data_IF_976822566443
#
_entry.id   IF_976822566443
#
_cell.length_a   1.000
_cell.length_b   1.000
_cell.length_c   1.000
_cell.angle_alpha   90.00
_cell.angle_beta   90.00
_cell.angle_gamma   90.00
#
_symmetry.space_group_name_H-M   'P 1'
#
loop_
_entity.id
_entity.type
_entity.pdbx_description
1 polymer ?
#
# COMPACT_ATOMS: atom_id res chain seq x y z
N UNK A 1 9.79 -14.18 -26.15
CA UNK A 1 9.98 -13.06 -24.44
C UNK A 1 9.86 -13.57 -23.57
N UNK A 2 10.69 -14.48 -23.06
CA UNK A 2 10.31 -15.93 -21.81
C UNK A 2 10.13 -14.59 -20.69
N UNK A 3 9.24 -15.21 -20.00
CA UNK A 3 8.58 -14.91 -18.57
C UNK A 3 9.46 -14.99 -17.79
N UNK A 4 9.94 -13.70 -17.46
CA UNK A 4 10.88 -13.44 -15.74
C UNK A 4 9.52 -13.34 -14.98
N UNK A 5 8.72 -14.16 -13.93
CA UNK A 5 8.25 -13.95 -13.27
C UNK A 5 9.14 -14.33 -12.23
N UNK A 6 8.97 -12.75 -10.97
CA UNK A 6 9.70 -13.03 -10.06
C UNK A 6 8.28 -13.29 -8.64
N UNK A 7 8.82 -14.82 -8.18
CA UNK A 7 7.95 -14.71 -7.33
C UNK A 7 8.47 -14.48 -6.20
N UNK A 8 8.10 -13.27 -5.77
CA UNK A 8 8.47 -12.44 -4.58
C UNK A 8 8.58 -13.11 -3.14
N UNK A 9 8.04 -14.16 -3.27
CA UNK A 9 8.05 -15.01 -1.62
C UNK A 9 9.02 -15.76 -1.62
N UNK A 10 9.49 -16.64 -3.06
CA UNK A 10 10.45 -17.42 -2.66
C UNK A 10 11.82 -17.14 -3.25
N UNK A 11 11.96 -15.68 -4.48
CA UNK A 11 13.14 -15.07 -4.61
C UNK A 11 14.09 -15.17 -4.09
N UNK A 12 14.02 -14.76 -2.77
CA UNK A 12 14.88 -13.86 -1.26
C UNK A 12 15.62 -14.89 -0.33
N UNK A 13 14.66 -16.24 -0.60
CA UNK A 13 15.42 -16.95 0.72
C UNK A 13 15.59 -18.30 0.15
N UNK A 14 16.64 -19.44 0.55
CA UNK A 14 16.92 -20.58 -0.17
C UNK A 14 15.57 -21.75 0.15
N UNK A 15 15.77 -22.59 -0.53
CA UNK A 15 14.47 -23.37 -0.52
C UNK A 15 13.85 -24.28 0.35
N UNK A 16 14.83 -24.46 1.46
CA UNK A 16 14.85 -25.20 2.52
C UNK A 16 14.43 -24.37 3.54
N UNK A 17 13.75 -23.18 3.89
CA UNK A 17 13.64 -22.36 5.21
C UNK A 17 12.26 -23.09 5.94
N UNK A 18 12.63 -23.03 6.86
CA UNK A 18 11.26 -23.16 7.84
C UNK A 18 9.86 -22.23 7.20
N UNK A 19 10.38 -21.15 6.75
CA UNK A 19 9.44 -20.07 6.47
C UNK A 19 8.39 -20.37 5.52
N UNK A 20 8.99 -20.86 4.63
CA UNK A 20 7.98 -22.12 3.50
C UNK A 20 7.21 -23.14 3.93
N UNK A 21 7.84 -23.77 5.20
CA UNK A 21 6.26 -24.48 5.56
C UNK A 21 5.57 -23.66 6.57
N UNK A 22 5.77 -22.78 7.15
CA UNK A 22 4.68 -21.60 7.72
C UNK A 22 3.86 -20.95 6.75
N UNK A 23 4.20 -20.57 5.91
CA UNK A 23 3.74 -19.95 4.26
C UNK A 23 2.63 -21.11 3.70
N UNK A 24 3.16 -21.82 3.72
CA UNK A 24 2.06 -23.22 3.49
C UNK A 24 1.16 -23.57 3.99
N UNK A 25 1.42 -23.46 5.80
CA UNK A 25 0.41 -24.16 6.33
C UNK A 25 -0.74 -22.88 6.62
N UNK A 26 0.09 -21.30 6.46
CA UNK A 26 -0.67 -20.11 6.36
C UNK A 26 -1.52 -20.46 5.51
N UNK A 27 -1.44 -20.64 4.22
CA UNK A 27 -2.00 -20.86 3.02
C UNK A 27 -3.63 -21.95 2.91
N UNK A 28 -3.67 -23.08 3.99
CA UNK A 28 -4.15 -23.82 4.38
C UNK A 28 -5.25 -23.19 5.40
N UNK A 29 -5.07 -21.93 6.05
CA UNK A 29 -6.04 -20.82 6.62
C UNK A 29 -6.44 -20.12 5.66
N UNK A 30 -6.41 -19.93 4.38
CA UNK A 30 -7.46 -19.34 3.73
C UNK A 30 -7.47 -20.11 1.99
N UNK A 31 -8.04 -21.06 2.71
CA UNK A 31 -8.38 -22.27 1.59
C UNK A 31 -7.63 -22.95 0.52
N UNK A 32 -6.22 -22.48 1.25
CA UNK A 32 -5.24 -22.91 0.17
C UNK A 32 -3.82 -22.28 -0.70
N UNK A 33 -4.58 -20.87 -0.53
CA UNK A 33 -4.09 -19.96 -1.40
C UNK A 33 -3.60 -18.66 -0.74
N UNK A 34 -3.01 -18.04 -1.58
CA UNK A 34 -2.33 -16.85 -0.83
C UNK A 34 -3.59 -15.68 -0.53
N UNK A 35 -3.81 -15.62 0.24
CA UNK A 35 -4.26 -14.20 0.64
C UNK A 35 -4.30 -13.35 -0.48
N UNK A 36 -5.42 -12.24 -0.67
CA UNK A 36 -5.25 -11.07 -1.50
C UNK A 36 -4.95 -9.72 -0.38
N UNK A 37 -4.15 -9.14 -0.68
CA UNK A 37 -3.82 -8.02 0.39
C UNK A 37 -3.26 -6.58 -0.50
N UNK A 38 -4.01 -5.60 -0.39
CA UNK A 38 -3.86 -4.31 -1.13
C UNK A 38 -3.68 -3.29 0.04
N UNK A 39 -2.53 -2.36 0.04
CA UNK A 39 -2.92 -1.71 1.39
C UNK A 39 -2.58 -0.22 0.10
N UNK A 40 -2.99 1.17 0.93
CA UNK A 40 -3.35 1.99 0.33
C UNK A 40 -2.97 3.92 1.42
N UNK A 41 -1.85 3.94 1.49
CA UNK A 41 -1.34 5.33 1.93
C UNK A 41 -2.05 6.30 1.45
N UNK A 42 -2.58 7.21 2.14
CA UNK A 42 -3.60 8.52 1.79
C UNK A 42 -3.23 9.41 2.63
N UNK A 43 -2.30 10.68 1.70
CA UNK A 43 -1.79 11.44 2.39
C UNK A 43 -2.23 13.00 1.49
N UNK A 44 -2.52 14.08 2.63
CA UNK A 44 -3.05 15.12 2.26
C UNK A 44 -2.31 15.61 1.00
N UNK A 45 -3.20 16.29 0.28
CA UNK A 45 -2.54 16.22 -1.20
C UNK A 45 -1.77 18.27 -0.86
N UNK A 46 -2.17 18.97 -0.10
CA UNK A 46 -1.69 19.94 0.14
C UNK A 46 -0.58 19.43 1.27
N UNK A 47 0.12 18.47 1.63
CA UNK A 47 1.09 18.30 2.96
C UNK A 47 0.48 18.27 4.33
N UNK A 48 -0.85 19.18 4.16
CA UNK A 48 -1.39 18.93 5.44
C UNK A 48 -2.09 18.01 6.61
N UNK A 49 -2.95 17.97 7.46
CA UNK A 49 -3.44 17.26 8.18
C UNK A 49 -4.41 16.20 7.53
N UNK A 50 -4.79 14.83 7.64
CA UNK A 50 -5.78 14.15 7.08
C UNK A 50 -6.87 14.27 7.99
N UNK A 51 -6.94 14.86 9.25
CA UNK A 51 -7.78 15.36 10.27
C UNK A 51 -8.55 16.13 9.91
N UNK A 52 -9.20 15.98 8.64
CA UNK A 52 -10.06 17.18 7.72
C UNK A 52 -11.24 16.63 7.32
N UNK A 53 -12.38 16.95 7.48
CA UNK A 53 -14.02 16.19 6.88
C UNK A 53 -13.60 15.90 5.41
N UNK A 54 -13.08 17.04 5.08
CA UNK A 54 -12.62 16.68 2.86
C UNK A 54 -11.95 15.74 2.82
N UNK A 55 -11.36 15.48 3.76
CA UNK A 55 -9.99 14.16 3.56
C UNK A 55 -10.91 13.31 4.02
N UNK A 56 -11.00 12.96 4.86
CA UNK A 56 -11.91 11.61 5.69
C UNK A 56 -12.80 11.70 4.28
N UNK A 57 -13.29 12.53 3.66
CA UNK A 57 -14.51 11.86 2.60
C UNK A 57 -14.03 11.29 1.53
N UNK A 58 -13.14 11.48 1.18
CA UNK A 58 -12.41 11.39 -0.03
C UNK A 58 -11.36 10.02 0.39
N UNK A 59 -11.19 10.09 1.39
CA UNK A 59 -10.30 8.56 2.06
C UNK A 59 -11.48 7.19 2.21
N UNK A 60 -12.88 8.07 2.33
CA UNK A 60 -13.55 6.55 2.56
C UNK A 60 -14.67 6.54 1.12
N UNK A 61 -14.41 7.59 0.24
CA UNK A 61 -14.88 7.46 -1.06
C UNK A 61 -13.94 5.71 -1.61
N UNK A 62 -12.66 5.87 -1.36
CA UNK A 62 -11.69 4.89 -1.74
C UNK A 62 -12.47 3.79 -1.71
N UNK A 63 -12.63 3.66 -0.28
CA UNK A 63 -13.34 2.62 0.31
C UNK A 63 -14.59 1.79 -0.73
N UNK A 64 -15.24 2.92 -1.27
CA UNK A 64 -16.53 2.42 -1.47
C UNK A 64 -15.87 2.21 -3.10
N UNK A 65 -15.14 2.89 -4.06
CA UNK A 65 -14.65 2.51 -5.00
C UNK A 65 -13.76 1.05 -5.51
N UNK A 66 -13.11 0.83 -4.09
CA UNK A 66 -12.17 -0.41 -4.16
C UNK A 66 -13.50 -1.89 -4.20
N UNK A 67 -14.65 -1.46 -3.31
CA UNK A 67 -15.61 -2.55 -3.08
C UNK A 67 -15.89 -2.97 -4.61
N UNK A 68 -16.26 -2.12 -5.13
CA UNK A 68 -17.33 -1.87 -6.37
C UNK A 68 -17.12 -1.93 -7.34
N UNK A 69 -15.96 -0.86 -7.99
CA UNK A 69 -15.42 -0.41 -9.45
C UNK A 69 -14.55 -1.74 -10.19
N UNK A 70 -13.62 -1.68 -9.40
CA UNK A 70 -12.60 -3.05 -9.80
C UNK A 70 -13.46 -4.56 -9.83
N UNK A 71 -13.58 -4.88 -10.62
CA UNK A 71 -13.99 -6.54 -11.15
C UNK A 71 -13.37 -7.21 -12.02
N UNK A 72 -13.10 -8.72 -11.90
CA UNK A 72 -12.62 -9.65 -12.41
C UNK A 72 -13.10 -10.60 -12.69
N UNK A 73 -13.86 -10.99 -13.69
CA UNK A 73 -14.48 -11.92 -14.44
C UNK A 73 -16.02 -11.41 -13.54
N UNK A 74 -16.36 -10.10 -13.79
CA UNK A 74 -17.82 -9.54 -13.22
C UNK A 74 -17.87 -9.70 -11.99
N UNK A 75 -16.95 -9.63 -10.61
CA UNK A 75 -17.07 -10.05 -9.80
C UNK A 75 -16.16 -8.99 -8.83
N UNK A 76 -17.01 -8.10 -7.91
CA UNK A 76 -16.06 -7.35 -7.19
C UNK A 76 -15.24 -7.52 -6.18
N UNK A 77 -15.00 -6.66 -5.15
CA UNK A 77 -13.71 -6.83 -3.79
C UNK A 77 -15.21 -7.53 -2.86
N UNK A 78 -16.28 -6.43 -3.12
CA UNK A 78 -17.48 -6.66 -1.60
C UNK A 78 -18.04 -8.07 -1.77
N UNK A 79 -17.83 -8.56 -3.23
CA UNK A 79 -18.74 -9.95 -3.44
C UNK A 79 -17.67 -11.14 -2.95
N UNK A 80 -16.24 -11.28 -3.23
CA UNK A 80 -15.06 -12.03 -2.80
C UNK A 80 -15.16 -11.65 -1.33
N UNK A 81 -15.44 -10.86 -0.26
CA UNK A 81 -14.83 -10.24 0.57
C UNK A 81 -15.99 -11.25 1.72
N UNK A 82 -15.03 -12.43 2.32
CA UNK A 82 -15.82 -12.71 3.43
C UNK A 82 -15.35 -12.37 4.85
N UNK A 83 -14.30 -12.09 4.59
CA UNK A 83 -13.58 -12.16 6.03
C UNK A 83 -12.70 -10.74 5.88
N UNK A 84 -12.67 -9.88 7.49
CA UNK A 84 -11.71 -8.62 7.32
C UNK A 84 -12.38 -7.48 6.25
N UNK A 85 -13.91 -7.61 5.91
CA UNK A 85 -14.85 -6.25 4.94
C UNK A 85 -14.64 -5.01 5.90
N UNK A 86 -14.74 -5.34 6.96
CA UNK A 86 -14.85 -3.85 7.75
C UNK A 86 -13.22 -3.68 8.38
N UNK A 87 -12.41 -3.89 7.85
CA UNK A 87 -10.80 -4.08 8.45
C UNK A 87 -11.04 -2.25 8.63
N UNK A 88 -11.60 -1.36 7.65
CA UNK A 88 -11.46 0.03 7.32
C UNK A 88 -12.48 0.61 8.07
N UNK A 89 -13.53 -0.03 8.66
CA UNK A 89 -14.78 0.75 9.25
C UNK A 89 -14.53 1.25 10.11
N UNK A 90 -13.19 1.48 11.61
CA UNK A 90 -12.70 2.61 12.66
C UNK A 90 -12.53 4.19 11.78
N UNK A 91 -11.80 4.15 10.30
CA UNK A 91 -11.36 5.32 9.33
C UNK A 91 -13.39 5.55 9.58
N UNK A 92 -14.30 5.15 8.77
CA UNK A 92 -15.37 5.43 8.43
C UNK A 92 -16.27 6.06 9.46
N UNK A 93 -16.57 4.95 10.79
CA UNK A 93 -16.65 5.42 11.87
C UNK A 93 -16.19 7.29 12.60
N UNK A 94 -14.92 6.90 12.55
CA UNK A 94 -14.09 7.88 13.18
C UNK A 94 -14.50 9.46 12.33
N UNK A 95 -14.87 9.18 10.85
CA UNK A 95 -14.89 10.18 9.56
C UNK A 95 -17.15 10.38 10.22
N UNK A 96 -17.38 10.06 10.47
CA UNK A 96 -18.69 9.86 10.73
C UNK A 96 -19.51 10.46 11.81
N UNK A 97 -18.55 10.05 13.05
CA UNK A 97 -18.08 10.91 13.90
C UNK A 97 -18.03 12.29 14.40
N UNK A 98 -16.91 12.88 13.50
CA UNK A 98 -16.19 13.48 13.11
C UNK A 98 -17.49 14.73 12.43
N UNK A 99 -18.28 14.31 11.28
CA UNK A 99 -18.95 15.32 10.66
C UNK A 99 -20.22 15.48 11.78
N UNK A 100 -20.67 14.30 12.74
CA UNK A 100 -21.78 14.68 13.58
C UNK A 100 -21.16 16.06 14.79
N UNK A 101 -19.98 15.55 15.39
CA UNK A 101 -19.80 16.56 16.35
C UNK A 101 -19.40 17.74 15.38
N UNK A 102 -18.75 18.14 14.39
CA UNK A 102 -19.33 19.37 13.83
C UNK A 102 -20.06 20.02 13.77
N UNK A 103 -21.24 19.33 13.31
CA UNK A 103 -22.67 19.69 13.04
C UNK A 103 -23.18 20.27 14.12
N UNK A 104 -23.24 19.62 15.70
CA UNK A 104 -23.48 19.71 16.81
C UNK A 104 -23.05 21.49 17.38
N UNK A 105 -21.76 21.05 17.34
CA UNK A 105 -20.75 22.45 17.20
C UNK A 105 -21.09 23.35 16.41
N UNK A 106 -21.48 23.49 15.25
CA UNK A 106 -22.10 24.47 14.57
C UNK A 106 -23.64 24.88 15.29
N UNK A 107 -24.01 24.15 15.32
CA UNK A 107 -25.94 24.17 16.13
C UNK A 107 -25.89 24.65 17.79
N UNK A 108 -24.37 24.81 18.10
CA UNK A 108 -24.36 25.05 19.46
C UNK A 108 -24.80 24.07 20.54
N UNK A 109 -25.18 23.25 20.61
CA UNK A 109 -25.15 21.58 20.72
C UNK A 109 -24.00 21.47 21.42
N UNK A 110 -24.31 20.72 22.71
CA UNK A 110 -22.48 20.21 23.02
C UNK A 110 -23.33 18.73 23.41
N UNK A 111 -22.52 18.00 22.56
CA UNK A 111 -22.31 16.42 22.70
C UNK A 111 -21.86 16.25 23.98
N UNK A 112 -22.24 15.41 25.01
CA UNK A 112 -21.11 14.39 25.52
C UNK A 112 -20.51 14.31 25.49
N UNK A 113 -19.11 13.59 25.83
CA UNK A 113 -17.93 12.94 25.63
C UNK A 113 -18.42 11.61 26.06
N UNK A 114 -19.27 11.08 26.57
CA UNK A 114 -19.89 9.77 26.85
C UNK A 114 -20.70 9.12 25.36
N UNK A 115 -21.20 10.23 24.93
CA UNK A 115 -21.82 9.64 23.47
C UNK A 115 -20.70 9.87 22.06
N UNK A 116 -19.67 10.73 22.32
CA UNK A 116 -19.05 10.30 21.40
C UNK A 116 -17.79 11.32 21.91
N UNK A 117 -16.48 10.33 22.03
CA UNK A 117 -15.06 10.58 22.11
C UNK A 117 -14.50 10.66 21.05
N UNK A 118 -13.58 11.23 20.21
CA UNK A 118 -12.81 11.31 19.20
C UNK A 118 -11.54 11.63 19.88
N UNK A 119 -11.30 10.92 20.62
CA UNK A 119 -9.75 10.29 20.93
C UNK A 119 -8.87 9.79 20.24
N UNK A 120 -7.22 9.71 19.99
CA UNK A 120 -6.37 8.76 19.37
C UNK A 120 -5.68 8.29 21.24
N UNK A 121 -5.21 6.93 21.25
CA UNK A 121 -5.77 5.69 20.14
C UNK A 121 -6.85 5.48 20.08
N UNK A 122 -7.78 5.56 20.77
CA UNK A 122 -8.77 4.99 21.29
C UNK A 122 -10.28 6.12 20.63
N UNK A 123 -11.26 5.73 19.91
CA UNK A 123 -12.42 6.70 19.62
C UNK A 123 -13.30 5.93 20.29
N UNK A 124 -14.41 6.96 20.65
CA UNK A 124 -15.89 6.22 21.03
C UNK A 124 -16.60 6.98 20.60
N UNK A 125 -17.42 6.23 19.59
CA UNK A 125 -18.82 6.70 18.79
C UNK A 125 -20.44 5.73 19.70
N UNK A 126 -21.37 6.17 19.80
CA UNK A 126 -22.41 5.80 20.25
C UNK A 126 -22.12 4.07 21.11
N UNK A 127 -21.24 4.77 22.21
CA UNK A 127 -21.10 3.21 23.14
C UNK A 127 -19.82 1.95 22.59
N UNK A 128 -19.41 2.31 20.97
CA UNK A 128 -18.41 1.56 20.65
C UNK A 128 -17.39 1.92 20.90
N UNK A 129 -16.28 1.19 21.05
CA UNK A 129 -14.91 2.05 20.81
C UNK A 129 -14.14 0.71 19.78
N UNK A 130 -13.60 1.82 18.98
CA UNK A 130 -12.59 1.54 17.83
C UNK A 130 -11.13 1.76 18.47
N UNK A 131 -10.24 1.12 17.75
CA UNK A 131 -9.13 1.57 17.68
C UNK A 131 -8.27 2.05 16.42
N UNK A 132 -7.51 2.98 16.26
CA UNK A 132 -6.99 3.97 15.26
C UNK A 132 -6.19 3.67 15.15
N UNK A 133 -5.10 3.02 15.75
CA UNK A 133 -3.57 2.47 15.42
C UNK A 133 -3.56 1.59 14.40
N UNK A 134 -4.66 1.13 13.75
CA UNK A 134 -3.91 0.20 12.65
C UNK A 134 -4.09 1.14 11.28
N UNK A 135 -4.95 2.15 11.49
CA UNK A 135 -5.02 3.55 10.13
C UNK A 135 -4.40 4.67 10.31
N UNK A 136 -4.20 4.88 11.67
CA UNK A 136 -3.95 6.52 11.89
C UNK A 136 -2.21 6.13 12.11
N UNK A 137 -1.29 7.23 11.10
CA UNK A 137 0.16 6.92 11.36
C UNK A 137 0.30 8.50 11.14
N UNK A 138 1.39 8.76 12.09
CA UNK A 138 1.93 10.11 12.71
C UNK A 138 1.14 10.68 13.00
N UNK A 139 0.55 10.65 14.26
CA UNK A 139 -0.39 11.44 15.10
C UNK A 139 0.15 12.39 16.08
N UNK A 140 -0.09 13.43 15.99
CA UNK A 140 0.39 14.47 16.77
C UNK A 140 -1.04 14.79 17.62
N UNK A 141 -1.05 15.07 19.15
CA UNK A 141 -2.31 15.33 19.59
C UNK A 141 -1.99 16.55 20.09
N UNK A 142 -3.25 16.99 20.75
CA UNK A 142 -3.30 18.42 21.38
C UNK A 142 -3.13 18.13 22.65
N UNK A 143 -2.36 18.91 23.76
CA UNK A 143 -2.12 18.74 25.27
C UNK A 143 -3.47 19.47 25.69
N UNK A 144 -4.03 18.94 26.79
CA UNK A 144 -4.72 18.93 27.56
C UNK A 144 -5.02 20.83 27.82
N UNK A 145 -4.22 21.68 27.92
CA UNK A 145 -4.41 23.07 27.94
C UNK A 145 -4.62 23.59 26.63
N UNK A 146 -4.49 23.31 25.28
CA UNK A 146 -4.41 23.44 24.46
C UNK A 146 -6.16 22.73 23.86
N UNK A 147 -6.61 21.98 24.45
CA UNK A 147 -7.95 21.64 23.50
C UNK A 147 -9.04 22.86 24.59
N UNK A 148 -10.42 22.63 24.03
CA UNK A 148 -11.48 23.62 23.94
C UNK A 148 -12.88 22.61 23.55
N UNK A 149 -13.60 23.46 23.99
CA UNK A 149 -15.10 23.01 23.22
C UNK A 149 -15.16 22.80 22.50
N UNK A 150 -14.54 23.76 21.41
CA UNK A 150 -14.38 23.57 19.87
C UNK A 150 -13.79 22.62 19.39
N UNK A 151 -12.73 22.13 20.22
CA UNK A 151 -12.26 21.51 19.45
C UNK A 151 -12.53 19.51 19.04
N UNK A 152 -12.87 19.30 17.89
CA UNK A 152 -13.93 17.85 17.42
C UNK A 152 -13.02 16.86 18.44
N UNK A 153 -12.26 16.51 17.80
CA UNK A 153 -10.79 15.61 18.30
C UNK A 153 -9.71 16.03 19.13
N UNK A 154 -9.27 15.22 19.95
CA UNK A 154 -7.22 15.42 20.46
C UNK A 154 -6.32 15.15 19.26
N UNK A 155 -6.75 14.66 18.02
CA UNK A 155 -6.24 14.92 17.14
C UNK A 155 -5.44 16.00 16.78
N UNK A 156 -4.34 16.75 16.61
CA UNK A 156 -3.91 17.89 16.04
C UNK A 156 -3.52 18.10 14.69
N UNK A 157 -2.44 16.55 14.19
CA UNK A 157 -2.20 16.98 12.47
C UNK A 157 -2.45 15.28 12.96
N UNK A 158 -2.78 14.55 11.60
CA UNK A 158 -3.12 13.23 10.90
C UNK A 158 -1.78 13.29 10.00
N UNK A 159 -0.50 12.45 9.79
CA UNK A 159 0.21 13.02 8.54
C UNK A 159 -0.38 11.96 7.25
N UNK A 160 -0.56 10.76 7.65
CA UNK A 160 -1.39 9.04 7.03
C UNK A 160 -2.51 8.60 7.36
N UNK A 161 -3.42 8.20 6.71
CA UNK A 161 -4.48 7.42 6.68
C UNK A 161 -4.16 6.32 6.12
N UNK A 162 -3.80 4.66 6.54
CA UNK A 162 -3.61 3.40 5.82
C UNK A 162 -5.26 2.89 5.66
N UNK A 163 -5.68 2.10 4.65
CA UNK A 163 -6.53 1.30 4.02
C UNK A 163 -5.78 0.17 3.72
N UNK A 164 -6.41 -0.94 4.55
CA UNK A 164 -6.45 -2.13 4.01
C UNK A 164 -7.37 -3.08 3.12
N UNK A 165 -7.23 -3.94 2.41
CA UNK A 165 -8.02 -4.94 1.53
C UNK A 165 -7.18 -5.92 1.63
N UNK A 166 -8.13 -7.03 2.34
CA UNK A 166 -7.92 -8.80 2.83
C UNK A 166 -9.26 -9.23 2.25
N UNK A 167 -8.65 -9.88 1.06
CA UNK A 167 -9.81 -11.13 1.15
C UNK A 167 -9.37 -12.78 0.87
N UNK A 168 -10.38 -13.84 0.69
CA UNK A 168 -9.72 -14.74 0.62
C UNK A 168 -9.79 -14.92 -1.30
N UNK A 169 -8.88 -15.42 -1.94
CA UNK A 169 -8.86 -15.60 -2.88
C UNK A 169 -10.12 -16.48 -3.64
N UNK A 170 -11.31 -16.24 -3.84
CA UNK A 170 -12.45 -16.87 -4.67
C UNK A 170 -11.43 -17.95 -5.85
N UNK A 171 -12.51 -19.60 -5.24
CA UNK A 171 -12.84 -20.53 -6.21
C UNK A 171 -12.45 -20.26 -7.54
N UNK A 172 -12.90 -19.32 -8.46
CA UNK A 172 -13.23 -19.20 -10.17
C UNK A 172 -12.18 -18.28 -10.07
N UNK A 173 -11.38 -17.93 -9.58
CA UNK A 173 -9.82 -16.49 -9.61
C UNK A 173 -8.78 -17.91 -9.43
N UNK A 174 -7.52 -17.24 -10.70
CA UNK A 174 -6.47 -17.76 -10.31
C UNK A 174 -5.48 -16.94 -10.07
N UNK A 175 -4.09 -16.90 -9.71
CA UNK A 175 -3.08 -16.09 -9.56
C UNK A 175 -3.19 -15.26 -10.74
N UNK A 176 -3.24 -15.37 -11.75
CA UNK A 176 -3.47 -14.12 -12.59
C UNK A 176 -4.64 -13.22 -12.43
N UNK A 177 -5.67 -13.64 -12.14
CA UNK A 177 -6.89 -12.82 -11.48
C UNK A 177 -6.51 -12.28 -10.59
N UNK A 178 -6.25 -12.48 -9.74
CA UNK A 178 -5.56 -11.81 -8.34
C UNK A 178 -4.41 -10.92 -8.87
N UNK A 179 -3.34 -11.03 -9.31
CA UNK A 179 -2.70 -10.08 -9.84
C UNK A 179 -2.94 -8.78 -10.95
N UNK A 180 -4.31 -9.31 -11.63
CA UNK A 180 -4.77 -8.50 -12.45
C UNK A 180 -5.87 -7.73 -12.05
N UNK A 181 -6.66 -7.75 -10.66
CA UNK A 181 -7.64 -7.08 -10.14
C UNK A 181 -6.62 -6.34 -8.93
N UNK A 182 -5.31 -7.09 -8.64
CA UNK A 182 -4.38 -5.49 -7.52
C UNK A 182 -3.84 -4.40 -8.71
N UNK A 183 -2.98 -5.07 -10.19
CA UNK A 183 -2.82 -4.25 -11.30
C UNK A 183 -3.80 -3.11 -11.25
N UNK A 184 -5.34 -3.08 -11.49
CA UNK A 184 -6.02 -2.45 -11.86
C UNK A 184 -6.19 -1.46 -11.18
N UNK A 185 -6.07 -1.68 -9.36
CA UNK A 185 -6.61 -0.56 -8.43
C UNK A 185 -5.30 0.24 -8.90
N UNK A 186 -3.61 -0.60 -9.21
CA UNK A 186 -2.78 0.48 -8.60
C UNK A 186 -2.53 1.06 -10.14
N UNK A 187 -3.01 0.97 -11.53
CA UNK A 187 -2.75 1.48 -12.44
C UNK A 187 -4.14 2.79 -12.60
N UNK A 188 -4.93 2.48 -11.93
CA UNK A 188 -6.48 3.57 -11.82
C UNK A 188 -5.39 4.96 -10.68
N UNK A 189 -4.85 4.31 -9.21
CA UNK A 189 -4.63 4.79 -8.87
C UNK A 189 -3.26 6.03 -8.44
N UNK A 190 -2.41 5.14 -9.58
CA UNK A 190 -1.04 5.81 -10.14
C UNK A 190 -1.32 6.76 -11.04
N UNK A 191 -1.94 6.43 -11.78
CA UNK A 191 -1.85 7.23 -13.34
C UNK A 191 -3.03 7.83 -13.69
N UNK A 192 -4.54 7.47 -13.23
CA UNK A 192 -5.53 8.47 -13.33
C UNK A 192 -6.05 8.80 -12.41
N UNK A 193 -6.05 8.64 -10.80
CA UNK A 193 -6.62 9.38 -10.07
C UNK A 193 -6.18 10.46 -10.27
N UNK A 194 -7.50 11.42 -9.43
CA UNK A 194 -6.92 12.66 -9.30
C UNK A 194 -8.09 13.57 -8.33
N UNK A 195 -7.76 13.49 -7.07
CA UNK A 195 -8.68 14.34 -6.30
C UNK A 195 -7.74 15.33 -5.63
N UNK A 196 -8.98 16.43 -5.16
CA UNK A 196 -8.27 17.87 -4.82
C UNK A 196 -8.07 18.11 -3.58
N UNK A 197 -8.35 16.69 -2.46
CA UNK A 197 -8.18 16.82 -0.59
C UNK A 197 -6.44 15.87 -1.14
N UNK A 198 -6.88 14.85 -1.79
CA UNK A 198 -5.96 13.31 -1.22
C UNK A 198 -5.38 13.02 -2.05
N UNK A 199 -3.94 12.07 -1.54
CA UNK A 199 -2.78 11.62 -2.57
C UNK A 199 -2.77 10.22 -1.99
N UNK A 200 -3.55 9.13 -2.81
CA UNK A 200 -3.48 8.14 -2.25
C UNK A 200 -2.02 7.42 -3.15
N UNK A 201 -1.30 6.79 -2.33
CA UNK A 201 -0.36 5.83 -2.41
C UNK A 201 -0.52 4.24 -2.30
N UNK A 202 -0.49 3.22 -3.50
CA UNK A 202 -1.01 1.86 -3.10
C UNK A 202 -0.06 1.00 -3.42
N UNK A 203 0.47 -0.05 -2.34
CA UNK A 203 1.23 -0.91 -2.61
C UNK A 203 0.33 -2.26 -2.29
N UNK A 204 0.80 -3.41 -3.68
CA UNK A 204 0.64 -4.73 -2.88
C UNK A 204 1.83 -5.24 -3.84
N UNK A 205 1.76 -6.64 -3.41
CA UNK A 205 2.58 -7.81 -3.72
C UNK A 205 3.06 -7.71 -5.24
N UNK A 206 1.79 -7.55 -5.65
CA UNK A 206 1.85 -7.39 -7.45
C UNK A 206 2.92 -6.49 -7.83
N UNK A 207 2.51 -5.20 -7.03
CA UNK A 207 2.71 -3.52 -7.84
C UNK A 207 4.25 -4.09 -7.31
N UNK A 208 5.17 -4.71 -6.17
CA UNK A 208 6.33 -4.45 -5.78
C UNK A 208 6.97 -5.77 -6.76
N UNK A 209 6.20 -6.85 -7.42
CA UNK A 209 6.71 -7.63 -8.53
C UNK A 209 6.82 -6.99 -10.30
N UNK A 210 6.06 -6.20 -9.90
CA UNK A 210 6.28 -5.64 -11.50
C UNK A 210 7.55 -4.34 -11.71
N UNK A 211 7.56 -3.56 -10.08
CA UNK A 211 8.75 -2.87 -10.23
C UNK A 211 10.16 -3.78 -10.36
N UNK A 212 10.10 -4.41 -9.24
CA UNK A 212 11.69 -5.44 -9.73
C UNK A 212 11.93 -5.78 -11.10
N UNK A 213 11.25 -6.35 -11.78
CA UNK A 213 10.79 -6.63 -13.22
C UNK A 213 11.22 -5.47 -13.89
N UNK A 214 10.98 -4.38 -13.74
CA UNK A 214 10.93 -2.84 -14.51
C UNK A 214 12.01 -2.03 -14.33
N UNK A 215 12.73 -2.27 -13.14
CA UNK A 215 14.48 -1.50 -12.64
C UNK A 215 14.96 -2.96 -13.01
N UNK A 216 15.10 -4.43 -13.30
CA UNK A 216 15.86 -5.26 -13.72
C UNK A 216 16.37 -5.20 -15.27
N UNK A 217 14.91 -4.92 -15.98
CA UNK A 217 15.02 -4.34 -17.51
C UNK A 217 15.20 -3.33 -17.75
N UNK A 218 15.41 -2.09 -17.19
CA UNK A 218 15.38 -0.84 -16.98
C UNK A 218 17.17 -0.61 -17.30
N UNK A 219 17.48 -1.80 -16.29
CA UNK A 219 19.45 -2.12 -15.90
C UNK A 219 19.93 -2.75 -17.56
N UNK A 220 19.43 -3.44 -17.53
CA UNK A 220 19.60 -4.39 -18.79
C UNK A 220 20.56 -4.12 -19.91
N UNK A 221 20.20 -3.05 -20.53
CA UNK A 221 21.38 -2.13 -21.62
C UNK A 221 22.58 -1.56 -20.58
N UNK A 222 22.81 -1.17 -19.62
CA UNK A 222 23.95 -0.87 -18.91
C UNK A 222 24.56 -2.02 -18.37
N UNK A 223 24.36 -2.80 -18.13
CA UNK A 223 25.43 -4.27 -18.28
C UNK A 223 25.75 -4.66 -19.65
N UNK A 224 24.82 -4.56 -20.54
CA UNK A 224 25.70 -5.01 -21.61
C UNK A 224 26.66 -4.23 -22.25
N UNK A 225 26.79 -2.77 -22.12
CA UNK A 225 27.53 -1.59 -22.28
C UNK A 225 28.83 -2.24 -21.73
N UNK A 226 28.62 -2.25 -20.08
CA UNK A 226 29.76 -2.77 -19.44
C UNK A 226 30.32 -3.80 -20.00
N UNK A 227 29.69 -5.02 -20.46
CA UNK A 227 30.35 -6.17 -20.81
C UNK A 227 31.26 -5.43 -22.56
N UNK A 228 30.72 -4.90 -23.04
CA UNK A 228 31.33 -4.57 -24.24
C UNK A 228 32.69 -3.56 -23.85
N UNK A 229 32.38 -2.47 -22.77
CA UNK A 229 33.31 -1.91 -22.37
C UNK A 229 34.89 -2.73 -22.16
N UNK A 230 34.58 -3.65 -21.08
CA UNK A 230 35.45 -4.82 -20.71
C UNK A 230 36.03 -5.75 -21.25
N UNK A 231 35.43 -6.16 -22.26
CA UNK A 231 35.92 -6.65 -23.40
C UNK A 231 36.63 -6.20 -24.43
N UNK A 232 36.46 -5.32 -24.95
CA UNK A 232 37.11 -4.03 -25.60
C UNK A 232 38.55 -3.65 -24.97
N UNK A 233 38.64 -3.43 -23.53
CA UNK A 233 39.42 -2.99 -23.08
C UNK A 233 40.35 -4.12 -22.25
N UNK A 234 40.13 -5.97 -22.48
CA UNK A 234 41.06 -6.80 -22.42
C UNK A 234 41.60 -6.89 -23.73
N UNK A 235 41.25 -6.88 -24.45
CA UNK A 235 41.58 -7.10 -26.09
C UNK A 235 42.49 -5.74 -26.23
N UNK A 236 42.35 -4.87 -25.98
CA UNK A 236 43.64 -3.97 -26.25
C UNK A 236 44.79 -3.90 -25.46
N UNK A 237 44.29 -3.97 -24.04
CA UNK A 237 45.58 -4.82 -23.26
C UNK A 237 46.58 -5.85 -23.55
N UNK A 238 45.89 -6.92 -23.90
CA UNK A 238 46.29 -8.09 -24.59
C UNK A 238 47.25 -8.10 -25.58
N UNK A 239 46.67 -7.41 -26.50
CA UNK A 239 47.37 -7.06 -27.85
C UNK A 239 48.07 -5.93 -27.62
N UNK A 240 48.33 -5.15 -26.90
CA UNK A 240 49.68 -4.32 -26.56
C UNK A 240 50.78 -5.03 -26.10
N UNK A 241 50.65 -5.87 -25.02
CA UNK A 241 51.38 -6.49 -24.03
C UNK A 241 51.95 -8.13 -25.07
N UNK A 242 51.27 -8.29 -26.39
CA UNK A 242 51.92 -9.18 -26.95
C UNK A 242 52.83 -8.70 -28.02
N UNK A 243 52.08 -7.79 -28.44
CA UNK A 243 53.30 -5.92 -29.46
C UNK A 243 54.75 -6.56 -28.55
N UNK A 244 54.61 -5.94 -26.80
CA UNK A 244 55.82 -5.98 -26.15
C UNK A 244 56.69 -7.27 -25.97
N UNK A 245 56.18 -8.40 -25.83
CA UNK A 245 56.51 -9.48 -25.68
C UNK A 245 57.41 -9.89 -27.02
N UNK A 246 56.70 -9.70 -28.37
CA UNK A 246 57.56 -10.10 -29.70
C UNK A 246 58.44 -9.46 -30.02
N UNK A 247 58.86 -7.84 -29.21
CA UNK A 247 59.53 -6.45 -29.07
C UNK A 247 61.16 -7.70 -28.11
N UNK A 248 60.48 -8.13 -27.44
CA UNK A 248 61.86 -8.47 -26.10
C UNK A 248 62.42 -9.80 -26.73
N UNK A 249 61.31 -10.20 -27.19
CA UNK A 249 61.78 -12.02 -27.82
C UNK A 249 62.70 -11.83 -28.80
N UNK A 250 64.11 -11.81 -28.88
CA UNK A 250 64.73 -11.64 -30.36
C UNK A 250 66.52 -11.79 -29.26
N UNK A 251 67.28 -12.76 -28.98
CA UNK A 251 68.73 -13.22 -29.02
C UNK A 251 68.82 -13.18 -30.77
#
# INVERSE_FOLDING_TARGET
MTGIEDHSPTGFSPSDVRAFKEIEAYKNFNSGHEPIWTFILILARDGGSMNRIEHLNATVEIIQQINHQFAVKDITFAQICENFCDINEAVVQYRNALIIKSAAVENGELLTDSITNLSYPISNSLGFDYDLTMHFFGVETYRESEMSNKTLSNIKHLQMVLLMFRAEQPDQWDDTDVRRWDRSISNFYLNGYNNSFIRPLIYSLSYAQDEIVRVGTTLQPYSIIGFIFITVFSIITVYINLRQANQVGCP
#
